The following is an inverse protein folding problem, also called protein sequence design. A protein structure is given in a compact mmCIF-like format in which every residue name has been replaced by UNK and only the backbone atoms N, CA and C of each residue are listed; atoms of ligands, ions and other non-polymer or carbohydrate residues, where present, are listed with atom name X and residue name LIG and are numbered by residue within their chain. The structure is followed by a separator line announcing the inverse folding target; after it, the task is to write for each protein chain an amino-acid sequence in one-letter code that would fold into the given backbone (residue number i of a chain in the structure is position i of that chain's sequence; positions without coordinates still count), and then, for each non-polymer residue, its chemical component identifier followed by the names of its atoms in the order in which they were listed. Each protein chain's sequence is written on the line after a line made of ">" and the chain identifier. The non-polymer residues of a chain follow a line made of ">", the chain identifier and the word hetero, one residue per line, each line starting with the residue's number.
data_IF_034049445808
#
_entry.id   IF_034049445808
#
_cell.length_a   1.000
_cell.length_b   1.000
_cell.length_c   1.000
_cell.angle_alpha   90.00
_cell.angle_beta   90.00
_cell.angle_gamma   90.00
#
_symmetry.space_group_name_H-M   'P 1'
#
loop_
_entity.id
_entity.type
_entity.pdbx_description
1 polymer ?
#
# COMPACT_ATOMS: atom_id res chain seq x y z
N UNK A 1 22.33 -13.56 -7.90
CA UNK A 1 21.08 -12.76 -8.57
C UNK A 1 20.33 -12.90 -9.01
N UNK A 2 19.91 -14.03 -9.88
CA UNK A 2 18.42 -15.18 -10.02
C UNK A 2 17.61 -14.75 -8.91
N UNK A 3 17.39 -14.88 -7.27
CA UNK A 3 16.89 -14.74 -6.47
C UNK A 3 16.43 -12.95 -6.17
N UNK A 4 17.05 -12.15 -6.81
CA UNK A 4 16.47 -11.05 -6.94
C UNK A 4 15.73 -10.55 -7.38
N UNK A 5 15.69 -10.82 -9.04
CA UNK A 5 15.34 -10.59 -10.24
C UNK A 5 13.70 -11.50 -10.03
N UNK A 6 13.66 -12.75 -9.28
CA UNK A 6 12.85 -13.56 -8.91
C UNK A 6 11.37 -12.78 -7.72
N UNK A 7 12.43 -12.12 -7.31
CA UNK A 7 11.62 -11.51 -6.25
C UNK A 7 10.81 -10.28 -6.68
N UNK A 8 11.71 -9.32 -7.51
CA UNK A 8 11.07 -8.29 -8.40
C UNK A 8 10.17 -8.89 -8.73
N UNK A 9 10.01 -9.70 -10.00
CA UNK A 9 9.09 -10.17 -10.67
C UNK A 9 7.59 -10.64 -9.89
N UNK A 10 7.79 -10.67 -8.82
CA UNK A 10 6.80 -11.85 -7.83
C UNK A 10 6.14 -10.34 -7.26
N UNK A 11 7.08 -9.39 -7.02
CA UNK A 11 6.09 -8.00 -6.61
C UNK A 11 5.14 -7.68 -7.25
N UNK A 12 5.90 -7.24 -8.52
CA UNK A 12 5.15 -6.43 -9.65
C UNK A 12 4.33 -7.39 -9.85
N UNK A 13 3.93 -8.60 -10.31
CA UNK A 13 2.80 -9.40 -10.13
C UNK A 13 2.03 -8.70 -9.44
N UNK A 14 2.21 -9.13 -8.27
CA UNK A 14 1.51 -8.83 -6.89
C UNK A 14 0.65 -7.72 -7.12
N UNK A 15 1.49 -6.32 -7.51
CA UNK A 15 0.83 -5.09 -7.36
C UNK A 15 -0.11 -5.08 -8.70
N UNK A 16 0.19 -5.84 -9.20
CA UNK A 16 -0.94 -5.72 -10.79
C UNK A 16 -1.87 -6.66 -10.16
N UNK A 17 -1.56 -7.56 -9.42
CA UNK A 17 -3.09 -8.18 -9.24
C UNK A 17 -3.90 -7.18 -8.36
N UNK A 18 -3.14 -6.47 -7.37
CA UNK A 18 -4.49 -5.33 -6.67
C UNK A 18 -5.02 -4.35 -7.36
N UNK A 19 -4.13 -3.92 -8.48
CA UNK A 19 -5.23 -2.76 -8.91
C UNK A 19 -5.72 -3.69 -10.08
N UNK A 20 -5.94 -4.36 -10.41
CA UNK A 20 -6.86 -5.52 -11.43
C UNK A 20 -7.97 -5.98 -10.14
N UNK A 21 -7.81 -6.30 -9.22
CA UNK A 21 -8.73 -6.47 -8.31
C UNK A 21 -9.53 -5.00 -8.12
N UNK A 22 -9.34 -3.98 -7.91
CA UNK A 22 -9.77 -3.02 -7.66
C UNK A 22 -9.26 -2.62 -6.09
N UNK A 23 -8.08 -3.16 -5.52
CA UNK A 23 -8.14 -2.84 -4.32
C UNK A 23 -6.77 -1.82 -4.17
N UNK A 24 -6.15 -1.05 -5.61
CA UNK A 24 -5.59 -0.31 -5.76
C UNK A 24 -5.75 0.02 -7.03
N UNK A 25 -6.28 2.06 -6.85
CA UNK A 25 -6.27 2.59 -7.63
C UNK A 25 -4.63 3.97 -8.03
N UNK A 26 -4.96 4.47 -9.00
CA UNK A 26 -4.93 6.11 -9.11
C UNK A 26 -3.97 7.17 -8.41
N UNK A 27 -4.45 6.65 -6.85
CA UNK A 27 -4.34 7.46 -6.42
C UNK A 27 -2.90 6.74 -5.40
N UNK A 28 -2.81 5.31 -5.28
CA UNK A 28 -1.79 4.69 -4.98
C UNK A 28 -0.72 5.26 -5.75
N UNK A 29 -0.21 5.72 -6.83
CA UNK A 29 0.66 5.50 -8.24
C UNK A 29 1.10 7.30 -7.90
N UNK A 30 -0.22 8.00 -6.87
CA UNK A 30 -0.11 9.17 -6.87
C UNK A 30 0.77 9.19 -5.36
N UNK A 31 0.84 8.12 -4.38
CA UNK A 31 1.74 8.22 -3.46
C UNK A 31 3.05 7.63 -4.00
N UNK A 32 2.91 6.79 -4.23
CA UNK A 32 4.45 6.42 -5.15
C UNK A 32 4.91 7.82 -5.42
N UNK A 33 4.83 8.54 -6.23
CA UNK A 33 5.44 9.38 -7.04
C UNK A 33 6.45 10.44 -6.22
N UNK A 34 5.49 10.80 -5.01
CA UNK A 34 6.07 11.53 -3.71
C UNK A 34 7.09 10.58 -3.00
N UNK A 35 6.96 9.26 -3.39
CA UNK A 35 8.28 8.95 -2.67
C UNK A 35 9.40 9.27 -3.45
N UNK A 36 10.80 9.38 -2.49
CA UNK A 36 11.68 10.10 -3.06
C UNK A 36 13.09 9.11 -2.52
N UNK A 37 14.31 9.70 -2.74
CA UNK A 37 15.45 9.47 -1.98
C UNK A 37 15.56 9.58 -0.61
N UNK A 38 15.08 11.30 -0.39
CA UNK A 38 15.02 12.04 0.71
C UNK A 38 14.11 11.09 2.17
N UNK A 39 12.72 10.55 1.03
CA UNK A 39 12.22 10.51 1.93
C UNK A 39 11.58 8.77 1.53
N UNK A 40 12.77 7.46 1.90
CA UNK A 40 12.28 6.16 1.42
C UNK A 40 11.08 6.03 2.02
N UNK A 41 10.40 5.92 2.66
CA UNK A 41 9.36 5.26 3.72
C UNK A 41 7.94 5.42 3.64
N UNK A 42 8.03 6.98 3.01
CA UNK A 42 6.13 7.74 2.63
C UNK A 42 5.15 6.54 2.29
N UNK A 43 5.07 6.07 1.25
CA UNK A 43 4.15 4.82 1.06
C UNK A 43 4.02 3.75 2.36
N UNK A 44 4.98 3.66 2.92
CA UNK A 44 4.60 2.87 4.03
C UNK A 44 3.81 3.53 5.18
N UNK A 45 4.90 4.87 5.34
CA UNK A 45 3.99 5.60 6.41
C UNK A 45 2.72 5.95 6.42
N UNK A 46 2.51 6.62 5.17
CA UNK A 46 0.72 6.74 4.40
C UNK A 46 -0.18 5.52 4.81
N UNK A 47 0.25 4.13 4.58
CA UNK A 47 -0.69 2.95 4.17
C UNK A 47 -0.09 2.64 5.48
N UNK A 48 0.55 2.56 6.53
CA UNK A 48 0.20 2.32 7.91
C UNK A 48 -0.81 3.45 8.96
N UNK A 49 -0.26 4.34 8.31
CA UNK A 49 -1.68 5.58 9.28
C UNK A 49 -3.11 5.07 8.46
N UNK A 50 -2.97 4.94 6.94
CA UNK A 50 -4.39 4.32 7.14
C UNK A 50 -5.22 3.55 7.67
N UNK A 51 -4.24 2.13 8.05
CA UNK A 51 -4.65 1.01 8.10
C UNK A 51 -5.31 1.27 10.17
N UNK A 52 -3.73 1.86 10.73
CA UNK A 52 -4.29 2.42 11.96
C UNK A 52 -5.84 3.17 12.18
N UNK A 53 -6.03 4.00 11.22
CA UNK A 53 -7.08 4.97 11.49
C UNK A 53 -8.17 3.93 11.19
N UNK A 54 -8.38 3.32 10.02
CA UNK A 54 -9.17 1.85 9.65
C UNK A 54 -9.52 1.14 10.97
N UNK A 55 -8.92 0.49 11.64
CA UNK A 55 -9.10 -0.44 12.82
C UNK A 55 -9.75 0.48 13.86
N UNK A 56 -9.08 1.81 14.24
CA UNK A 56 -10.07 3.19 14.99
C UNK A 56 -11.55 2.83 14.73
N UNK A 57 -11.86 3.51 13.18
CA UNK A 57 -13.10 3.77 12.49
C UNK A 57 -13.79 2.57 13.32
N UNK A 58 -13.50 0.85 12.12
CA UNK A 58 -14.43 0.30 12.45
C UNK A 58 -14.92 -0.47 13.59
N UNK A 59 -13.56 0.03 14.89
CA UNK A 59 -14.13 -0.45 16.16
C UNK A 59 -15.03 0.67 16.45
N UNK A 60 -14.99 1.76 16.25
CA UNK A 60 -16.07 2.65 16.78
C UNK A 60 -17.49 2.41 16.15
N UNK A 61 -17.46 2.34 14.92
CA UNK A 61 -18.64 1.70 14.22
C UNK A 61 -19.36 0.46 14.86
N UNK A 62 -18.50 -0.55 15.00
CA UNK A 62 -18.90 -1.89 15.93
C UNK A 62 -19.49 -1.68 17.20
N UNK A 63 -19.17 -0.15 17.92
CA UNK A 63 -19.88 0.08 19.22
C UNK A 63 -20.55 0.83 19.24
N UNK A 64 -21.53 1.45 18.25
CA UNK A 64 -22.65 2.22 17.98
C UNK A 64 -23.51 1.55 17.35
N UNK A 65 -22.79 0.00 16.62
CA UNK A 65 -24.06 -0.20 16.08
C UNK A 65 -24.08 -1.26 17.01
#
# INVERSE_FOLDING_TARGET
>A
MDGLVQLQKNLVDYTASLFHEGFLDEQFNQLQQLQDESNPDFVVEVVTLFFEDAERLLNELSKTL
#
